data_IF_300204371625
#
_entry.id   IF_300204371625
#
_cell.length_a   1.000
_cell.length_b   1.000
_cell.length_c   1.000
_cell.angle_alpha   90.00
_cell.angle_beta   90.00
_cell.angle_gamma   90.00
#
_symmetry.space_group_name_H-M   'P 1'
#
loop_
_entity.id
_entity.type
_entity.pdbx_description
1 polymer ?
#
# COMPACT_ATOMS: atom_id res chain seq x y z
N UNK A 1 -14.90 -13.63 -10.02
CA UNK A 1 -14.48 -12.52 -9.40
C UNK A 1 -15.70 -11.69 -9.65
N UNK A 2 -16.54 -11.57 -10.36
CA UNK A 2 -17.93 -10.68 -11.18
C UNK A 2 -18.92 -11.10 -9.90
N UNK A 3 -18.80 -12.40 -9.52
CA UNK A 3 -19.59 -12.73 -8.56
C UNK A 3 -19.41 -12.43 -7.23
N UNK A 4 -18.50 -12.30 -6.95
CA UNK A 4 -17.77 -11.72 -5.71
C UNK A 4 -17.75 -10.23 -5.47
N UNK A 5 -17.59 -9.66 -6.28
CA UNK A 5 -17.64 -8.29 -6.55
C UNK A 5 -18.32 -7.08 -5.63
N UNK A 6 -18.01 -6.01 -5.11
CA UNK A 6 -19.01 -5.67 -4.40
C UNK A 6 -18.87 -3.56 -5.36
N UNK A 7 -20.13 -3.05 -5.24
CA UNK A 7 -19.96 -1.59 -6.04
C UNK A 7 -19.27 -0.66 -5.09
N UNK A 8 -18.58 0.31 -5.64
CA UNK A 8 -18.11 1.80 -4.93
C UNK A 8 -18.76 1.70 -3.72
N UNK A 9 -20.11 1.96 -4.18
CA UNK A 9 -20.89 2.93 -2.98
C UNK A 9 -22.47 1.23 -2.85
N UNK A 10 -22.22 0.87 -1.48
CA UNK A 10 -22.52 -0.50 -1.24
C UNK A 10 -23.18 -0.94 0.07
N UNK A 11 -23.44 -1.82 0.75
CA UNK A 11 -23.35 -1.98 2.82
C UNK A 11 -21.89 -2.56 3.06
N UNK A 12 -21.00 -2.92 1.80
CA UNK A 12 -19.60 -3.48 2.58
C UNK A 12 -19.09 -2.26 2.35
N UNK A 13 -18.88 -1.08 1.71
CA UNK A 13 -18.51 0.39 1.86
C UNK A 13 -18.72 0.81 2.98
N UNK A 14 -19.97 1.13 3.28
CA UNK A 14 -20.92 1.26 4.10
C UNK A 14 -20.32 1.34 5.81
N UNK A 15 -19.58 -0.08 5.92
CA UNK A 15 -19.47 -0.15 7.08
C UNK A 15 -18.13 0.11 7.24
N UNK A 16 -17.28 0.23 6.48
CA UNK A 16 -15.59 0.35 6.20
C UNK A 16 -15.90 2.21 6.54
N UNK A 17 -16.59 3.24 5.35
CA UNK A 17 -16.53 4.62 5.90
C UNK A 17 -17.46 4.58 7.17
N UNK A 18 -18.50 4.21 7.93
CA UNK A 18 -18.78 4.23 9.50
C UNK A 18 -17.73 4.19 10.10
N UNK A 19 -16.73 2.87 9.91
CA UNK A 19 -15.30 2.48 11.12
C UNK A 19 -14.33 3.63 10.97
N UNK A 20 -14.34 4.23 9.77
CA UNK A 20 -13.21 5.24 9.64
C UNK A 20 -13.42 6.63 10.34
N UNK A 21 -14.87 6.96 10.10
CA UNK A 21 -15.55 7.85 10.88
C UNK A 21 -15.65 7.67 12.51
N UNK A 22 -15.52 6.69 12.65
CA UNK A 22 -15.86 6.39 14.11
C UNK A 22 -14.60 6.26 14.81
N UNK A 23 -13.44 5.70 14.07
CA UNK A 23 -12.53 5.54 14.94
C UNK A 23 -11.36 6.79 14.63
N UNK A 24 -11.83 8.18 13.40
CA UNK A 24 -11.09 8.66 12.96
C UNK A 24 -9.91 8.12 12.07
N UNK A 25 -9.71 7.27 11.77
CA UNK A 25 -8.53 6.80 11.18
C UNK A 25 -9.01 6.28 9.39
N UNK A 26 -7.45 6.76 9.00
CA UNK A 26 -7.51 5.96 7.49
C UNK A 26 -8.25 4.55 7.54
N UNK A 27 -8.94 3.86 6.84
CA UNK A 27 -8.53 2.47 6.03
C UNK A 27 -8.43 2.23 5.06
N UNK A 28 -7.41 1.28 4.70
CA UNK A 28 -7.42 0.99 3.23
C UNK A 28 -8.20 -0.72 2.86
N UNK A 29 -8.77 -0.72 2.38
CA UNK A 29 -10.15 -2.44 2.32
C UNK A 29 -9.61 -2.50 1.03
N UNK A 30 -8.45 -3.50 0.86
CA UNK A 30 -8.67 -4.28 -0.48
C UNK A 30 -10.02 -4.87 -1.03
N UNK A 31 -10.47 -5.33 -1.94
CA UNK A 31 -11.62 -6.05 -2.49
C UNK A 31 -11.57 -6.00 -3.93
N UNK A 32 -12.42 -6.94 -4.29
CA UNK A 32 -13.12 -7.14 -5.96
C UNK A 32 -13.89 -6.24 -5.96
N UNK A 33 -13.72 -4.96 -6.58
CA UNK A 33 -14.72 -4.06 -7.29
C UNK A 33 -15.13 -3.69 -8.60
N UNK A 34 -16.58 -3.89 -8.71
CA UNK A 34 -17.69 -4.02 -9.78
C UNK A 34 -17.65 -2.56 -10.08
N UNK A 35 -16.71 -2.52 -11.17
CA UNK A 35 -16.62 -1.22 -12.12
C UNK A 35 -18.09 -0.73 -13.06
N UNK A 36 -18.57 -1.62 -13.70
CA UNK A 36 -19.97 -2.03 -14.42
C UNK A 36 -20.22 -3.43 -14.73
N UNK A 37 -21.60 -3.60 -14.14
CA UNK A 37 -22.47 -4.54 -13.71
C UNK A 37 -22.68 -5.28 -15.40
N UNK A 38 -23.04 -4.60 -16.58
CA UNK A 38 -23.60 -4.34 -17.28
C UNK A 38 -22.41 -5.20 -18.61
N UNK A 39 -21.33 -4.65 -18.50
CA UNK A 39 -20.25 -4.98 -19.08
C UNK A 39 -19.43 -6.30 -18.52
N UNK A 40 -19.90 -6.00 -17.70
CA UNK A 40 -19.72 -7.64 -16.35
C UNK A 40 -17.70 -7.14 -16.00
N UNK A 41 -17.61 -5.92 -15.60
CA UNK A 41 -16.48 -5.12 -15.32
C UNK A 41 -15.94 -5.21 -14.15
N UNK A 42 -14.74 -6.10 -13.48
CA UNK A 42 -14.16 -6.08 -11.91
C UNK A 42 -12.95 -5.98 -12.21
N UNK A 43 -12.66 -5.09 -11.12
CA UNK A 43 -10.62 -4.75 -10.94
C UNK A 43 -10.65 -5.66 -9.28
N UNK A 44 -9.60 -5.93 -9.26
CA UNK A 44 -8.90 -6.20 -8.06
C UNK A 44 -8.08 -4.70 -7.31
N UNK A 45 -8.63 -4.40 -6.27
CA UNK A 45 -8.84 -3.12 -5.98
C UNK A 45 -8.50 -2.40 -4.60
N UNK A 46 -7.94 -1.77 -4.08
CA UNK A 46 -8.17 -1.01 -2.56
C UNK A 46 -8.37 0.20 -2.52
N UNK A 47 -9.59 0.22 -1.30
CA UNK A 47 -10.33 1.89 -1.19
C UNK A 47 -9.48 2.14 -0.12
N UNK A 48 -9.55 3.58 -0.03
CA UNK A 48 -8.89 4.45 0.79
C UNK A 48 -9.78 5.19 1.34
N UNK A 49 -10.28 4.83 2.52
CA UNK A 49 -11.22 5.72 3.54
C UNK A 49 -10.46 6.81 3.97
N UNK A 50 -11.00 7.50 4.17
CA UNK A 50 -9.95 8.93 4.79
C UNK A 50 -10.97 9.08 6.49
N UNK A 51 -10.54 9.72 7.22
CA UNK A 51 -11.00 10.04 8.85
C UNK A 51 -12.68 10.44 9.38
N UNK A 52 -12.76 11.20 8.20
CA UNK A 52 -14.39 11.19 7.98
C UNK A 52 -15.47 10.45 7.48
N UNK A 53 -14.84 9.05 6.55
CA UNK A 53 -15.61 8.20 6.30
C UNK A 53 -15.77 8.17 4.47
N UNK A 54 -15.15 9.46 4.11
CA UNK A 54 -14.89 9.28 2.66
C UNK A 54 -14.48 8.37 1.92
N UNK A 55 -14.24 8.25 0.72
CA UNK A 55 -13.40 7.42 -0.08
C UNK A 55 -12.68 8.50 -0.32
N UNK A 56 -11.68 8.40 -0.29
CA UNK A 56 -9.68 9.66 -0.38
C UNK A 56 -9.52 9.02 -2.16
N UNK A 57 -9.77 7.66 -2.22
CA UNK A 57 -9.36 7.39 -3.56
C UNK A 57 -9.47 5.74 -3.53
N UNK A 58 -9.21 4.90 -4.61
CA UNK A 58 -9.66 4.09 -5.46
C UNK A 58 -7.76 3.34 -5.93
N UNK A 59 -7.18 2.75 -5.25
CA UNK A 59 -6.05 1.95 -6.23
C UNK A 59 -6.41 0.55 -7.11
N UNK A 60 -6.02 0.44 -8.88
CA UNK A 60 -6.63 -0.85 -9.05
C UNK A 60 -5.02 -1.56 -9.68
N UNK A 61 -5.30 -2.91 -9.24
CA UNK A 61 -4.39 -3.04 -9.17
C UNK A 61 -3.57 -3.68 -10.88
N UNK A 62 -2.33 -3.05 -10.92
CA UNK A 62 -1.57 -3.15 -12.16
C UNK A 62 -1.57 -4.34 -12.83
N UNK A 63 -1.09 -5.29 -12.08
CA UNK A 63 -0.54 -7.03 -12.65
C UNK A 63 -1.21 -7.60 -11.91
N UNK A 64 -2.37 -7.90 -12.59
CA UNK A 64 -3.36 -9.13 -12.19
C UNK A 64 -2.47 -11.08 -11.85
N UNK A 65 -3.11 -11.82 -11.07
CA UNK A 65 -2.04 -12.74 -11.45
C UNK A 65 -2.40 -13.57 -12.97
N UNK A 66 -2.10 -14.33 -13.68
CA UNK A 66 -2.35 -15.28 -14.69
C UNK A 66 -2.68 -16.65 -13.65
N UNK A 67 -3.57 -17.02 -14.10
CA UNK A 67 -4.24 -17.87 -13.26
C UNK A 67 -3.46 -19.35 -14.16
N UNK A 68 -3.01 -20.46 -13.33
CA UNK A 68 -2.25 -21.49 -14.20
C UNK A 68 -3.35 -22.32 -15.23
N UNK A 69 -2.77 -22.58 -16.66
CA UNK A 69 -3.60 -23.12 -17.47
C UNK A 69 -5.20 -22.32 -17.26
N UNK A 70 -4.86 -21.07 -17.72
CA UNK A 70 -6.11 -20.15 -17.79
C UNK A 70 -5.19 -18.81 -18.60
N UNK A 71 -5.89 -18.56 -19.85
CA UNK A 71 -5.80 -16.43 -20.36
C UNK A 71 -6.44 -15.54 -19.55
N UNK A 72 -6.95 -16.22 -18.53
CA UNK A 72 -7.86 -14.63 -18.04
C UNK A 72 -6.93 -14.71 -16.34
N UNK A 73 -6.85 -13.31 -16.17
CA UNK A 73 -6.34 -13.04 -14.48
C UNK A 73 -7.54 -13.13 -13.71
N UNK A 74 -6.78 -13.84 -12.79
CA UNK A 74 -7.20 -13.79 -11.40
C UNK A 74 -8.72 -13.83 -11.30
N UNK A 75 -9.56 -14.58 -12.14
CA UNK A 75 -11.04 -15.18 -12.49
C UNK A 75 -11.59 -13.81 -13.27
N UNK A 76 -10.89 -13.45 -14.47
CA UNK A 76 -11.79 -12.32 -15.40
C UNK A 76 -11.81 -11.03 -14.35
N UNK A 77 -10.82 -10.42 -13.97
CA UNK A 77 -10.54 -9.03 -13.56
C UNK A 77 -9.73 -8.49 -14.69
N UNK A 78 -10.02 -7.09 -14.54
CA UNK A 78 -9.43 -6.19 -16.11
C UNK A 78 -8.50 -5.37 -14.84
N UNK A 79 -7.12 -5.25 -15.71
CA UNK A 79 -5.93 -4.23 -14.34
C UNK A 79 -6.45 -3.06 -14.68
N UNK A 80 -5.63 -2.47 -13.73
CA UNK A 80 -5.73 -0.76 -12.97
C UNK A 80 -4.68 -0.30 -14.64
N UNK A 81 -4.96 1.10 -14.60
CA UNK A 81 -3.78 1.81 -15.54
C UNK A 81 -2.37 2.25 -14.66
N UNK A 82 -2.69 3.23 -13.96
CA UNK A 82 -1.92 4.00 -12.66
C UNK A 82 -1.72 3.52 -11.51
N UNK A 83 -0.76 4.01 -10.87
CA UNK A 83 -0.16 4.03 -9.30
C UNK A 83 -0.37 5.13 -8.81
N UNK A 84 -1.91 5.86 -8.32
CA UNK A 84 -1.53 7.10 -7.53
C UNK A 84 -1.47 6.88 -6.35
N UNK A 85 -0.51 8.23 -5.85
CA UNK A 85 -0.48 8.40 -4.67
C UNK A 85 -1.75 9.35 -4.27
N UNK A 86 -2.08 9.01 -2.95
CA UNK A 86 -3.11 9.75 -1.81
C UNK A 86 -2.85 10.63 -1.23
N UNK A 87 -3.54 11.66 -1.01
CA UNK A 87 -3.09 13.14 -0.02
C UNK A 87 -3.56 12.85 0.99
N UNK A 88 -2.63 12.26 2.14
CA UNK A 88 -3.57 12.36 3.79
C UNK A 88 -3.21 13.34 4.64
N UNK A 89 -4.17 13.14 5.91
CA UNK A 89 -3.48 14.39 6.79
C UNK A 89 -1.81 13.78 7.26
N UNK A 90 -1.19 13.18 7.40
CA UNK A 90 -0.34 12.16 7.67
C UNK A 90 0.74 12.32 6.56
N UNK A 91 0.45 12.52 5.73
CA UNK A 91 1.71 12.48 4.33
C UNK A 91 0.81 11.45 3.14
N UNK A 92 1.93 11.38 2.37
CA UNK A 92 1.28 10.70 0.97
C UNK A 92 1.61 8.93 1.18
N UNK A 93 0.16 8.83 0.91
CA UNK A 93 -0.14 6.95 1.01
C UNK A 93 -0.35 6.34 -0.85
N UNK A 94 0.55 5.12 -0.78
CA UNK A 94 0.27 4.43 -2.00
C UNK A 94 -0.05 3.20 -1.39
N UNK A 95 -0.44 2.51 -2.31
CA UNK A 95 -0.90 1.33 -2.46
C UNK A 95 -0.24 0.41 -3.69
N UNK A 96 0.38 -1.11 -3.43
CA UNK A 96 0.55 -1.83 -4.62
C UNK A 96 -0.36 -3.57 -3.91
N UNK A 97 -0.80 -4.30 -4.91
CA UNK A 97 -1.33 -5.34 -4.11
C UNK A 97 -1.08 -6.65 -4.70
N UNK A 98 -0.44 -7.89 -3.76
CA UNK A 98 0.14 -8.80 -3.81
C UNK A 98 1.11 -9.17 -5.40
N UNK A 99 0.84 -9.57 -6.17
CA UNK A 99 1.65 -9.91 -7.68
C UNK A 99 1.81 -8.42 -7.86
N UNK A 100 1.74 -7.52 -7.60
CA UNK A 100 2.53 -6.21 -8.44
C UNK A 100 3.60 -5.97 -7.74
N UNK A 101 3.99 -6.93 -6.74
CA UNK A 101 5.53 -6.89 -5.73
C UNK A 101 6.58 -7.52 -7.18
N UNK A 102 6.65 -8.11 -8.03
CA UNK A 102 7.29 -8.51 -9.20
C UNK A 102 7.99 -6.97 -10.16
N UNK A 103 7.08 -6.49 -9.85
CA UNK A 103 6.85 -5.10 -11.08
C UNK A 103 7.34 -4.31 -10.61
N UNK A 104 8.21 -3.50 -11.38
CA UNK A 104 9.11 -1.91 -11.10
C UNK A 104 8.30 -1.14 -11.04
N UNK A 105 7.60 -1.42 -12.09
CA UNK A 105 6.71 0.48 -12.48
C UNK A 105 5.83 0.57 -11.70
N UNK A 106 5.26 -0.01 -10.95
CA UNK A 106 3.95 0.71 -9.56
C UNK A 106 4.88 1.38 -8.87
N UNK A 107 6.17 0.44 -8.01
CA UNK A 107 6.86 0.70 -6.97
C UNK A 107 7.40 2.34 -7.38
N UNK A 108 8.02 2.15 -8.64
CA UNK A 108 8.72 3.18 -8.93
C UNK A 108 7.91 4.58 -9.36
N UNK A 109 6.71 4.49 -9.51
CA UNK A 109 5.61 5.65 -10.44
C UNK A 109 5.02 6.14 -8.86
N UNK A 110 4.99 5.37 -7.48
CA UNK A 110 5.12 5.78 -6.47
C UNK A 110 6.12 6.64 -5.04
N UNK A 111 7.09 6.67 -5.84
CA UNK A 111 8.32 6.59 -5.37
C UNK A 111 8.59 8.19 -6.24
N UNK A 112 8.54 8.26 -7.10
CA UNK A 112 8.54 9.53 -8.42
C UNK A 112 7.24 10.39 -7.74
N UNK A 113 6.00 10.16 -7.75
CA UNK A 113 4.93 10.89 -6.86
C UNK A 113 5.79 11.72 -5.65
N UNK A 114 6.54 10.70 -4.40
CA UNK A 114 6.72 11.24 -3.26
C UNK A 114 6.19 10.30 -2.16
N UNK A 115 5.67 9.21 -2.67
CA UNK A 115 5.02 8.01 -1.38
C UNK A 115 5.57 8.45 -0.10
N UNK A 116 5.35 8.27 1.11
CA UNK A 116 6.28 8.18 2.40
C UNK A 116 5.48 6.91 2.62
N UNK A 117 4.26 6.36 2.27
CA UNK A 117 4.05 5.50 2.90
C UNK A 117 3.40 3.87 2.07
N UNK A 118 3.34 3.03 1.80
CA UNK A 118 2.89 2.39 0.91
C UNK A 118 2.40 1.22 1.46
N UNK A 119 0.83 0.76 1.22
CA UNK A 119 0.10 -0.59 1.90
C UNK A 119 0.48 -1.76 0.98
N UNK A 120 0.51 -2.23 1.35
CA UNK A 120 0.97 -3.85 0.39
C UNK A 120 0.18 -5.22 1.12
N UNK A 121 -1.24 -5.07 0.13
CA UNK A 121 -2.18 -6.45 1.01
C UNK A 121 -1.81 -7.22 -0.40
N UNK A 122 -1.98 -8.35 0.36
CA UNK A 122 -0.92 -9.71 -0.18
C UNK A 122 -1.45 -11.11 0.72
N UNK A 123 -1.40 -12.23 -0.16
CA UNK A 123 -1.35 -13.37 0.58
C UNK A 123 0.01 -14.08 0.39
N UNK A 124 1.30 -13.25 -0.16
CA UNK A 124 2.30 -13.67 0.40
C UNK A 124 3.15 -13.64 1.56
N UNK A 125 3.61 -14.60 2.11
CA UNK A 125 4.61 -14.35 3.19
C UNK A 125 5.84 -13.31 3.12
N UNK A 126 6.21 -13.39 1.56
CA UNK A 126 7.76 -12.95 1.74
C UNK A 126 7.68 -11.73 2.67
N UNK A 127 9.37 -11.36 2.90
CA UNK A 127 9.72 -9.95 3.48
C UNK A 127 11.14 -9.78 2.87
N UNK A 128 11.38 -10.38 1.77
CA UNK A 128 12.83 -9.99 0.82
C UNK A 128 12.80 -8.94 0.16
N UNK A 129 11.34 -8.79 -0.96
CA UNK A 129 10.99 -7.76 -2.03
C UNK A 129 10.32 -7.11 -1.22
N UNK A 130 9.32 -7.15 -0.55
CA UNK A 130 8.83 -5.84 0.02
C UNK A 130 9.90 -4.84 0.99
N UNK A 131 11.21 -4.97 1.33
CA UNK A 131 11.71 -4.58 1.83
C UNK A 131 13.32 -4.22 1.38
N UNK A 132 13.62 -4.61 -0.09
CA UNK A 132 13.99 -4.14 -1.17
C UNK A 132 12.93 -3.15 -1.93
N UNK A 133 11.48 -3.45 -1.84
CA UNK A 133 10.76 -2.02 -2.37
C UNK A 133 10.86 -0.66 -1.36
N UNK A 134 10.67 -1.30 -0.09
CA UNK A 134 10.69 0.15 0.92
C UNK A 134 12.44 1.03 0.70
N UNK A 135 13.87 0.03 0.98
CA UNK A 135 14.82 0.66 0.49
C UNK A 135 15.39 1.36 -0.64
N UNK A 136 14.20 0.88 -2.12
CA UNK A 136 14.71 1.13 -3.29
C UNK A 136 13.59 2.51 -3.48
N UNK A 137 12.84 2.93 -2.87
CA UNK A 137 11.11 3.74 -2.82
C UNK A 137 11.51 4.61 -1.95
N UNK A 138 12.44 4.42 -0.83
CA UNK A 138 12.67 5.52 0.13
C UNK A 138 11.32 5.83 0.90
N UNK A 139 10.68 4.98 0.71
CA UNK A 139 9.26 4.74 1.59
C UNK A 139 8.94 3.52 2.73
N UNK A 140 8.44 4.14 3.80
CA UNK A 140 7.67 2.79 4.75
C UNK A 140 7.11 1.83 3.42
N UNK A 141 7.30 0.73 3.78
CA UNK A 141 6.08 -0.76 3.15
C UNK A 141 5.28 -1.33 4.14
N UNK A 142 4.14 -0.96 4.57
CA UNK A 142 3.57 -1.54 5.13
C UNK A 142 2.57 -3.01 4.81
N UNK A 143 2.83 -4.54 4.75
CA UNK A 143 2.45 -5.62 4.60
C UNK A 143 1.46 -6.52 5.03
N UNK A 144 0.09 -6.12 4.61
CA UNK A 144 -0.95 -6.96 4.97
C UNK A 144 -1.12 -8.54 4.68
N UNK A 145 -1.05 -9.63 5.50
CA UNK A 145 -1.21 -10.97 4.76
C UNK A 145 -2.13 -11.39 6.20
N UNK A 146 -2.30 -12.84 5.62
CA UNK A 146 -2.89 -14.05 6.96
C UNK A 146 -2.10 -14.70 7.48
N UNK A 147 -0.80 -14.78 6.63
CA UNK A 147 0.09 -15.85 7.10
C UNK A 147 1.00 -15.49 7.83
N UNK A 148 0.45 -14.26 8.92
CA UNK A 148 1.34 -14.74 10.74
C UNK A 148 2.82 -14.10 10.70
N UNK A 149 2.59 -12.64 9.60
CA UNK A 149 4.06 -12.19 9.11
C UNK A 149 3.68 -10.68 8.56
N UNK A 150 2.68 -10.28 9.14
CA UNK A 150 2.58 -8.87 8.83
C UNK A 150 3.49 -8.22 8.79
N UNK A 151 4.30 -7.31 8.63
CA UNK A 151 5.57 -6.51 8.37
C UNK A 151 5.72 -5.17 8.45
N UNK A 152 6.11 -4.28 8.70
CA UNK A 152 6.72 -2.89 8.19
C UNK A 152 8.24 -3.01 8.41
N UNK A 153 8.43 -2.25 6.90
CA UNK A 153 9.78 -2.04 6.43
C UNK A 153 9.98 -0.64 6.43
N UNK A 154 10.83 -0.51 7.24
CA UNK A 154 11.80 1.19 6.92
C UNK A 154 12.26 1.12 5.39
N UNK A 155 12.31 2.57 5.40
CA UNK A 155 13.14 3.15 4.24
C UNK A 155 14.56 3.19 4.06
N UNK A 156 15.01 1.91 4.76
CA UNK A 156 16.33 1.54 5.08
C UNK A 156 16.30 0.22 4.01
N UNK A 157 15.13 -0.50 4.02
CA UNK A 157 14.90 -2.20 3.73
C UNK A 157 14.94 -2.85 5.51
N UNK A 158 15.23 -2.52 6.35
CA UNK A 158 15.27 -2.82 7.50
C UNK A 158 13.41 -3.05 7.88
N UNK A 159 13.49 -4.22 8.58
CA UNK A 159 11.60 -4.83 9.55
C UNK A 159 11.83 -3.66 10.64
N UNK A 160 11.39 -2.64 10.58
CA UNK A 160 10.49 -2.22 12.08
C UNK A 160 9.54 -2.94 12.69
N UNK A 161 8.64 -3.48 12.59
CA UNK A 161 8.28 -4.73 13.33
C UNK A 161 7.22 -5.50 12.43
N UNK A 162 6.95 -6.96 13.04
CA UNK A 162 6.63 -7.50 12.29
C UNK A 162 5.40 -8.31 13.31
N UNK A 163 4.36 -9.02 12.89
CA UNK A 163 3.92 -9.83 13.63
C UNK A 163 4.15 -10.91 14.29
N UNK A 164 3.78 -11.37 15.49
CA UNK A 164 4.20 -12.59 15.87
C UNK A 164 3.15 -13.46 16.33
N UNK A 165 2.57 -14.55 16.75
CA UNK A 165 1.53 -16.11 17.33
C UNK A 165 2.33 -15.60 18.68
N UNK A 166 0.93 -15.25 19.68
CA UNK A 166 -0.60 -15.26 19.39
C UNK A 166 -0.90 -14.08 19.10
N UNK A 167 0.25 -13.17 18.85
CA UNK A 167 -0.64 -11.84 18.02
C UNK A 167 -1.43 -11.70 16.77
N UNK A 168 -2.56 -11.42 16.65
CA UNK A 168 -3.36 -10.94 15.49
C UNK A 168 -3.26 -9.80 14.61
N UNK A 169 -2.98 -9.01 15.42
CA UNK A 169 -3.01 -7.51 14.82
C UNK A 169 -1.16 -6.81 15.53
N UNK A 170 -0.57 -6.14 13.96
CA UNK A 170 0.53 -5.46 14.20
C UNK A 170 0.08 -3.87 14.19
N UNK A 171 0.51 -3.34 15.82
CA UNK A 171 0.57 -1.82 16.02
C UNK A 171 1.92 -1.33 15.89
N UNK A 172 2.40 0.25 15.25
CA UNK A 172 3.42 0.65 15.75
C UNK A 172 3.47 1.84 15.42
N UNK A 173 4.13 2.83 15.65
CA UNK A 173 4.58 3.93 15.52
C UNK A 173 5.36 4.34 14.24
N UNK A 174 5.11 5.01 13.55
CA UNK A 174 5.97 5.52 12.39
C UNK A 174 6.62 6.88 12.22
N UNK A 175 8.17 7.26 12.37
CA UNK A 175 8.08 8.56 11.70
C UNK A 175 8.31 8.56 10.78
N UNK A 176 7.23 9.56 9.93
CA UNK A 176 7.66 10.08 8.45
C UNK A 176 8.47 11.48 8.39
N UNK A 177 8.56 11.53 9.81
CA UNK A 177 9.70 12.91 9.61
C UNK A 177 11.27 12.82 8.83
N UNK A 178 11.81 11.65 8.51
CA UNK A 178 12.84 11.71 8.63
C UNK A 178 13.49 11.86 6.65
N UNK A 179 15.05 11.83 6.65
CA UNK A 179 15.06 11.84 4.98
C UNK A 179 16.68 10.97 5.01
N UNK A 180 16.62 10.37 3.85
CA UNK A 180 17.30 9.07 3.87
C UNK A 180 19.06 9.86 2.71
N UNK A 181 19.77 10.36 3.49
CA UNK A 181 20.80 11.00 2.73
C UNK A 181 21.75 9.91 1.77
N UNK A 182 22.26 9.78 0.14
CA UNK A 182 23.18 8.84 0.04
C UNK A 182 24.47 9.33 0.88
N UNK A 183 24.99 8.74 1.06
CA UNK A 183 26.59 8.98 1.76
C UNK A 183 27.22 9.66 0.41
N UNK A 184 28.35 11.10 0.99
CA UNK A 184 28.69 12.08 0.38
C UNK A 184 29.70 12.19 1.26
N UNK A 185 30.92 12.53 0.51
CA UNK A 185 32.15 12.93 1.86
C UNK A 185 32.12 14.51 1.68
N UNK A 186 31.24 14.89 0.50
CA UNK A 186 31.03 16.49 1.17
C UNK A 186 29.85 17.04 2.07
N UNK A 187 29.29 15.71 2.54
CA UNK A 187 28.19 15.98 3.36
C UNK A 187 28.60 15.72 5.22
N UNK A 188 30.04 15.79 5.01
CA UNK A 188 31.19 15.22 6.18
C UNK A 188 30.22 14.65 7.57
N UNK A 189 29.84 13.78 7.24
CA UNK A 189 28.79 12.88 8.01
C UNK A 189 27.45 13.57 9.04
N UNK A 190 27.16 14.67 8.00
CA UNK A 190 25.85 15.30 7.94
C UNK A 190 26.23 16.45 8.75
N UNK A 191 27.88 17.15 9.16
CA UNK A 191 28.21 18.36 9.26
C UNK A 191 27.54 19.72 8.81
N UNK A 192 27.41 19.44 7.31
CA UNK A 192 26.66 20.61 6.98
C UNK A 192 25.52 20.64 6.99
N UNK A 193 24.30 19.42 7.38
CA UNK A 193 22.91 20.01 7.34
C UNK A 193 23.04 20.24 8.55
N UNK A 194 23.62 19.99 9.83
CA UNK A 194 23.38 20.05 11.47
C UNK A 194 23.78 21.75 11.42
N UNK A 195 25.11 22.48 10.60
CA UNK A 195 24.94 23.53 10.87
C UNK A 195 24.24 24.55 10.23
N UNK A 196 23.44 24.09 9.22
CA UNK A 196 22.15 25.00 8.74
C UNK A 196 20.97 24.64 9.53
N UNK A 197 20.68 23.56 9.80
CA UNK A 197 19.03 23.38 10.37
C UNK A 197 18.79 23.00 11.99
N UNK A 198 20.88 23.23 12.81
CA UNK A 198 20.29 22.41 13.83
C UNK A 198 20.52 20.87 14.28
N UNK A 199 20.58 20.71 15.83
CA UNK A 199 20.72 19.12 15.78
C UNK A 199 19.28 18.46 15.96
#
# INVERSE_FOLDING_TARGET
AVSTSVPLAGPVQDVFSRKARELGAYIVVPTYLLEDRAARLCTNAAILFGRKGEVVGVYRKLHPAVQTGSDSFEGGITPGKTAPVFACDFGKLGVQICFDIEFDSGWNALARQGAELVVWPTQSPQTAQPAFRAARGRYYVVSSTWRNNASIFEPTGRIAAQIKPPADILVSELDLSYAILPWSSKLRNGEALRRQYGD
#
